data_IF_406290357560
#
_entry.id   IF_406290357560
#
_cell.length_a   1.000
_cell.length_b   1.000
_cell.length_c   1.000
_cell.angle_alpha   90.00
_cell.angle_beta   90.00
_cell.angle_gamma   90.00
#
_symmetry.space_group_name_H-M   'P 1'
#
loop_
_entity.id
_entity.type
_entity.pdbx_description
1 polymer ?
#
# COMPACT_ATOMS: atom_id res chain seq x y z
N UNK A 1 -16.55 25.87 -34.52
CA UNK A 1 -15.68 25.77 -33.01
C UNK A 1 -16.11 25.53 -32.42
N UNK A 2 -16.95 24.76 -31.43
CA UNK A 2 -16.66 24.63 -30.21
C UNK A 2 -16.45 23.18 -29.75
N UNK A 3 -16.54 22.53 -31.25
CA UNK A 3 -16.59 21.03 -31.11
C UNK A 3 -14.92 20.95 -31.03
N UNK A 4 -14.26 21.45 -31.56
CA UNK A 4 -12.92 21.20 -31.66
C UNK A 4 -12.14 21.14 -30.10
N UNK A 5 -12.49 21.96 -29.64
CA UNK A 5 -11.91 22.57 -28.25
C UNK A 5 -12.33 21.70 -26.90
N UNK A 6 -13.33 21.06 -27.02
CA UNK A 6 -14.04 20.06 -26.04
C UNK A 6 -12.77 18.69 -26.39
N UNK A 7 -12.73 18.42 -27.32
CA UNK A 7 -12.10 17.29 -28.08
C UNK A 7 -10.97 17.11 -27.44
N UNK A 8 -10.36 18.61 -27.64
CA UNK A 8 -8.48 18.70 -27.12
C UNK A 8 -8.67 18.69 -25.49
N UNK A 9 -9.59 19.49 -24.82
CA UNK A 9 -9.65 19.07 -23.44
C UNK A 9 -10.10 17.77 -22.85
N UNK A 10 -11.11 17.17 -23.27
CA UNK A 10 -11.07 15.84 -23.33
C UNK A 10 -10.09 15.10 -23.12
N UNK A 11 -9.03 14.85 -24.37
CA UNK A 11 -8.04 13.79 -24.71
C UNK A 11 -6.89 14.33 -23.22
N UNK A 12 -6.63 15.71 -23.26
CA UNK A 12 -5.59 16.49 -21.96
C UNK A 12 -6.12 15.65 -20.79
N UNK A 13 -7.15 15.66 -20.62
CA UNK A 13 -8.00 15.37 -19.13
C UNK A 13 -7.55 13.43 -19.09
N UNK A 14 -7.92 13.27 -20.06
CA UNK A 14 -7.72 11.52 -20.35
C UNK A 14 -6.29 11.07 -19.84
N UNK A 15 -5.14 12.43 -20.72
CA UNK A 15 -4.32 11.65 -20.58
C UNK A 15 -3.10 11.83 -19.14
N UNK A 16 -3.88 13.48 -18.16
CA UNK A 16 -3.89 13.53 -17.14
C UNK A 16 -4.14 12.67 -15.84
N UNK A 17 -5.25 12.30 -16.43
CA UNK A 17 -5.97 11.06 -15.36
C UNK A 17 -5.44 9.82 -15.26
N UNK A 18 -3.69 9.54 -16.12
CA UNK A 18 -3.24 8.32 -15.54
C UNK A 18 -2.38 8.48 -14.59
N UNK A 19 -1.71 9.48 -14.24
CA UNK A 19 -0.92 9.91 -12.86
C UNK A 19 -1.66 9.55 -11.87
N UNK A 20 -1.68 8.60 -11.65
CA UNK A 20 -1.66 7.71 -9.93
C UNK A 20 -0.51 8.35 -9.90
N UNK A 21 -0.55 9.45 -8.75
CA UNK A 21 1.02 9.71 -8.16
C UNK A 21 1.69 8.53 -7.43
N UNK A 22 2.79 8.33 -8.01
CA UNK A 22 3.44 7.05 -7.39
C UNK A 22 4.47 7.37 -6.13
N UNK A 23 4.04 9.03 -5.93
CA UNK A 23 5.28 9.49 -4.98
C UNK A 23 4.31 9.69 -3.67
N UNK A 24 2.86 8.87 -3.58
CA UNK A 24 2.35 8.48 -2.28
C UNK A 24 1.85 7.34 -1.60
N UNK A 25 2.31 6.35 -0.78
CA UNK A 25 2.31 5.37 -0.33
C UNK A 25 0.45 4.82 -0.56
N UNK A 26 0.10 3.64 -1.10
CA UNK A 26 -0.45 3.06 -1.25
C UNK A 26 -1.88 3.32 -0.09
N UNK A 27 -2.84 3.21 -0.38
CA UNK A 27 -4.02 3.28 0.85
C UNK A 27 -3.84 2.30 1.90
N UNK A 28 -3.74 2.81 3.21
CA UNK A 28 -3.51 2.22 4.59
C UNK A 28 -2.15 2.10 4.57
N UNK A 29 -1.19 2.65 3.90
CA UNK A 29 0.26 2.62 3.91
C UNK A 29 0.65 4.01 4.58
N UNK A 30 2.00 4.08 5.26
CA UNK A 30 2.73 5.32 5.42
C UNK A 30 4.07 4.98 5.30
N UNK A 31 4.86 6.39 4.77
CA UNK A 31 6.37 6.59 4.50
C UNK A 31 6.74 6.12 5.88
N UNK A 32 7.84 5.21 5.84
CA UNK A 32 8.81 5.26 6.70
C UNK A 32 10.23 4.91 6.49
N UNK A 33 11.45 5.76 6.99
CA UNK A 33 12.37 6.01 6.92
C UNK A 33 13.30 5.23 7.33
N UNK A 34 12.53 3.77 8.58
CA UNK A 34 13.54 2.85 8.51
C UNK A 34 12.19 2.26 9.46
N UNK A 35 11.75 1.48 8.59
CA UNK A 35 10.62 -0.23 8.95
C UNK A 35 11.62 -1.35 8.60
N UNK A 36 10.70 -2.45 9.41
CA UNK A 36 11.22 -4.10 9.05
C UNK A 36 9.83 -4.56 8.41
N UNK A 37 10.12 -4.75 7.26
CA UNK A 37 8.83 -5.89 6.60
C UNK A 37 8.30 -7.32 7.42
N UNK A 38 9.01 -7.46 8.26
CA UNK A 38 8.66 -8.51 9.05
C UNK A 38 7.48 -8.72 9.73
N UNK A 39 7.06 -7.53 10.26
CA UNK A 39 6.26 -6.99 11.07
C UNK A 39 5.03 -6.50 10.87
N UNK A 40 5.13 -6.80 9.30
CA UNK A 40 3.64 -6.07 8.69
C UNK A 40 2.99 -6.91 8.42
N UNK A 41 3.12 -9.26 8.84
CA UNK A 41 2.43 -9.89 8.15
C UNK A 41 1.47 -10.20 9.57
N UNK A 42 0.12 -10.99 9.06
CA UNK A 42 -0.74 -11.22 10.04
C UNK A 42 -0.31 -12.39 10.81
N UNK A 43 -0.32 -11.69 12.92
CA UNK A 43 0.13 -12.32 13.28
C UNK A 43 -0.51 -13.96 13.57
N UNK A 44 0.32 -15.09 13.20
CA UNK A 44 -0.19 -16.50 13.11
C UNK A 44 0.24 -17.13 14.36
N UNK A 45 0.82 -16.60 15.50
CA UNK A 45 1.19 -17.00 16.64
C UNK A 45 2.31 -17.84 16.52
N UNK A 46 2.99 -17.70 15.28
CA UNK A 46 4.18 -18.52 14.79
C UNK A 46 5.45 -17.73 15.63
N UNK A 47 6.33 -18.02 15.98
CA UNK A 47 7.75 -16.93 16.56
C UNK A 47 8.53 -16.65 14.94
N UNK A 48 8.36 -15.40 14.72
CA UNK A 48 8.33 -14.38 13.50
C UNK A 48 9.96 -14.17 14.12
N UNK A 49 10.83 -15.05 12.82
CA UNK A 49 12.52 -14.26 13.39
C UNK A 49 12.50 -13.11 12.21
N UNK A 50 12.28 -12.00 12.89
CA UNK A 50 12.95 -10.55 11.87
C UNK A 50 14.26 -10.72 12.28
N UNK A 51 14.84 -10.36 11.39
CA UNK A 51 16.48 -9.63 11.01
C UNK A 51 16.01 -7.98 11.59
N UNK A 52 16.86 -7.63 12.52
CA UNK A 52 17.10 -5.87 12.39
C UNK A 52 17.60 -5.43 11.07
N UNK A 53 16.57 -5.11 10.12
CA UNK A 53 17.07 -4.56 8.81
C UNK A 53 15.93 -3.53 8.61
N UNK A 54 16.38 -2.28 8.28
CA UNK A 54 16.21 -0.93 8.05
C UNK A 54 15.76 -0.71 6.85
N UNK A 55 14.75 -0.61 6.40
CA UNK A 55 14.02 -0.63 4.98
C UNK A 55 13.15 1.06 4.38
N UNK A 56 13.41 1.60 3.73
CA UNK A 56 12.95 3.14 3.13
C UNK A 56 12.11 3.17 2.14
N UNK A 57 10.74 2.58 2.30
CA UNK A 57 9.59 2.45 2.04
C UNK A 57 8.22 2.71 2.80
N UNK A 58 6.99 2.63 2.07
CA UNK A 58 5.68 2.35 2.59
C UNK A 58 5.67 1.25 3.16
N UNK A 59 5.28 1.50 4.47
CA UNK A 59 4.37 0.29 5.55
C UNK A 59 3.40 0.25 5.73
N UNK A 60 1.78 -1.16 6.33
CA UNK A 60 0.66 -0.91 7.06
C UNK A 60 1.25 0.37 8.01
N UNK A 61 -0.07 1.14 8.06
CA UNK A 61 -0.55 1.68 9.35
C UNK A 61 -0.43 1.01 10.21
N UNK A 62 -0.39 1.16 11.18
CA UNK A 62 -0.75 0.85 12.81
C UNK A 62 -2.09 0.22 12.54
N UNK A 63 -2.51 -0.90 13.29
CA UNK A 63 -3.29 -2.25 12.94
C UNK A 63 -4.33 -2.54 11.44
N UNK A 64 -3.30 -2.20 10.68
CA UNK A 64 -3.42 -2.87 9.43
C UNK A 64 -1.75 -3.78 8.97
N UNK A 65 -2.14 -4.72 8.38
CA UNK A 65 -1.29 -5.68 7.72
C UNK A 65 -1.32 -6.48 6.16
N UNK A 66 -0.16 -6.90 6.01
CA UNK A 66 -0.19 -7.64 4.35
C UNK A 66 -0.44 -9.14 4.60
N UNK A 67 -1.65 -9.37 4.29
CA UNK A 67 -2.08 -10.93 3.81
C UNK A 67 -0.51 -11.73 3.00
N UNK A 68 -0.04 -11.07 2.25
CA UNK A 68 1.02 -11.75 1.10
C UNK A 68 2.24 -10.28 1.00
N UNK A 69 3.33 -11.21 0.58
CA UNK A 69 4.31 -10.24 0.74
C UNK A 69 4.46 -9.01 -0.01
N UNK A 70 3.70 -9.29 -1.12
CA UNK A 70 3.38 -7.66 -1.73
C UNK A 70 1.68 -7.08 -1.71
N UNK A 71 1.13 -7.77 -0.93
CA UNK A 71 0.06 -7.31 -0.75
C UNK A 71 -0.64 -6.28 -0.02
N UNK A 72 -2.25 -5.82 -0.16
CA UNK A 72 -2.43 -4.38 0.37
C UNK A 72 -2.44 -4.71 1.55
N UNK A 73 -2.34 -3.64 2.46
CA UNK A 73 -2.57 -3.43 4.01
C UNK A 73 -3.90 -3.53 4.29
N UNK A 74 -4.31 -4.40 4.92
CA UNK A 74 -5.85 -4.91 5.46
C UNK A 74 -5.94 -4.79 6.92
N UNK A 75 -6.89 -4.52 7.26
CA UNK A 75 -6.99 -4.26 8.73
C UNK A 75 -7.19 -5.85 9.55
N UNK A 76 -5.97 -5.72 10.53
CA UNK A 76 -5.26 -7.04 11.55
C UNK A 76 -6.95 -8.10 11.81
N UNK A 77 -8.28 -7.56 12.19
CA UNK A 77 -9.28 -8.15 12.35
C UNK A 77 -9.50 -9.15 10.77
N UNK A 78 -8.94 -8.81 9.81
CA UNK A 78 -8.85 -9.67 8.81
C UNK A 78 -8.26 -10.74 9.06
N UNK A 79 -6.90 -10.94 9.57
CA UNK A 79 -6.16 -11.70 9.49
C UNK A 79 -7.13 -13.24 10.34
N UNK A 80 -6.69 -14.42 9.78
CA UNK A 80 -7.37 -15.21 10.33
C UNK A 80 -6.82 -15.67 11.59
N UNK A 81 -7.70 -15.89 12.89
CA UNK A 81 -7.00 -16.42 14.00
C UNK A 81 -6.66 -17.72 13.97
N UNK A 82 -5.84 -17.72 14.60
CA UNK A 82 -5.41 -19.49 13.93
C UNK A 82 -6.45 -20.08 15.22
N UNK A 83 -7.55 -20.64 15.87
CA UNK A 83 -8.05 -21.66 16.31
C UNK A 83 -7.03 -22.78 16.40
N UNK A 84 -6.58 -23.39 17.19
CA UNK A 84 -6.13 -24.66 17.59
C UNK A 84 -6.90 -25.18 18.71
#
# INVERSE_FOLDING_TARGET
>A
MFQSTFFLVLMVCVATARFANKDHCPPNEEYNECGNPCQEKCDNGEPVICTYQCEHRCFCKQGYVRLTEDGECVPEEFCKPIHY
#
